data_IF_874358413238
#
_entry.id   IF_874358413238
#
_cell.length_a   1.000
_cell.length_b   1.000
_cell.length_c   1.000
_cell.angle_alpha   90.00
_cell.angle_beta   90.00
_cell.angle_gamma   90.00
#
_symmetry.space_group_name_H-M   'P 1'
#
loop_
_entity.id
_entity.type
_entity.pdbx_description
1 polymer ?
#
# COMPACT_ATOMS: atom_id res chain seq x y z
N UNK A 1 -15.99 -12.77 -13.89
CA UNK A 1 -16.05 -12.80 -12.55
C UNK A 1 -17.46 -13.06 -12.10
N UNK A 2 -18.72 -12.20 -12.67
CA UNK A 2 -20.36 -12.77 -11.97
C UNK A 2 -20.53 -14.20 -12.60
N UNK A 3 -19.97 -14.12 -13.53
CA UNK A 3 -20.39 -15.81 -14.12
C UNK A 3 -19.23 -17.56 -14.48
N UNK A 4 -18.36 -17.05 -13.00
CA UNK A 4 -17.69 -17.94 -12.68
C UNK A 4 -17.63 -18.92 -11.56
N UNK A 5 -17.62 -20.17 -11.34
CA UNK A 5 -18.05 -20.82 -10.34
C UNK A 5 -16.58 -20.39 -8.91
N UNK A 6 -15.86 -20.30 -9.15
CA UNK A 6 -14.78 -19.97 -8.56
C UNK A 6 -13.94 -18.85 -8.82
N UNK A 7 -13.13 -18.53 -7.81
CA UNK A 7 -12.09 -17.25 -8.04
C UNK A 7 -10.84 -18.11 -7.20
N UNK A 8 -9.92 -17.72 -8.09
CA UNK A 8 -8.27 -17.50 -7.48
C UNK A 8 -7.66 -16.32 -7.33
N UNK A 9 -7.45 -16.16 -6.71
CA UNK A 9 -6.95 -14.54 -6.33
C UNK A 9 -5.33 -14.92 -5.97
N UNK A 10 -4.43 -14.17 -7.45
CA UNK A 10 -3.25 -14.85 -7.67
C UNK A 10 -2.77 -12.81 -7.18
N UNK A 11 -3.18 -12.51 -6.55
CA UNK A 11 -2.65 -11.00 -6.30
C UNK A 11 -1.21 -11.18 -5.62
N UNK A 12 -0.15 -9.77 -5.69
CA UNK A 12 0.67 -10.17 -4.68
C UNK A 12 0.05 -10.53 -2.88
N UNK A 13 1.38 -10.99 -2.42
CA UNK A 13 1.64 -11.43 -1.43
C UNK A 13 1.73 -10.19 -0.53
N UNK A 14 0.88 -9.15 -0.26
CA UNK A 14 0.72 -8.34 1.03
C UNK A 14 -0.35 -7.63 0.73
N UNK A 15 -0.59 -6.63 1.48
CA UNK A 15 -1.78 -5.69 2.29
C UNK A 15 -1.57 -5.27 1.18
N UNK A 16 -1.41 -4.74 0.20
CA UNK A 16 -1.83 -3.84 -1.01
C UNK A 16 -2.25 -4.78 -2.01
N UNK A 17 -1.32 -5.75 -2.54
CA UNK A 17 -2.04 -6.77 -3.12
C UNK A 17 -3.21 -7.44 -2.83
N UNK A 18 -3.62 -7.97 -1.81
CA UNK A 18 -4.65 -8.22 -1.15
C UNK A 18 -5.54 -7.29 -1.27
N UNK A 19 -5.77 -5.94 -1.00
CA UNK A 19 -6.69 -4.92 -0.86
C UNK A 19 -6.79 -4.51 -2.56
N UNK A 20 -6.49 -4.47 -3.39
CA UNK A 20 -6.43 -3.93 -4.91
C UNK A 20 -7.32 -4.99 -5.09
N UNK A 21 -7.03 -6.50 -5.22
CA UNK A 21 -7.48 -7.45 -5.77
C UNK A 21 -9.54 -7.96 -5.17
N UNK A 22 -9.44 -7.20 -3.87
CA UNK A 22 -10.95 -7.43 -3.23
C UNK A 22 -11.56 -5.99 -3.52
N UNK A 23 -11.40 -4.88 -4.13
CA UNK A 23 -11.85 -3.92 -4.40
C UNK A 23 -12.19 -3.95 -6.34
N UNK A 24 -11.06 -5.02 -6.43
CA UNK A 24 -11.65 -5.34 -8.18
C UNK A 24 -12.83 -6.51 -8.12
N UNK A 25 -12.74 -7.11 -6.87
CA UNK A 25 -13.90 -8.35 -7.37
C UNK A 25 -14.93 -7.33 -6.63
N UNK A 26 -15.27 -7.07 -5.67
CA UNK A 26 -16.08 -6.42 -5.20
C UNK A 26 -17.13 -4.99 -6.61
N UNK A 27 -16.04 -4.13 -7.21
CA UNK A 27 -16.30 -3.84 -8.40
C UNK A 27 -17.24 -4.69 -9.05
N UNK A 28 -16.40 -5.99 -9.51
CA UNK A 28 -17.38 -6.91 -10.07
C UNK A 28 -18.44 -7.34 -10.16
N UNK A 29 -18.44 -7.15 -8.67
CA UNK A 29 -19.96 -7.94 -8.20
C UNK A 29 -19.87 -9.35 -8.06
N UNK A 30 -18.26 -9.69 -7.96
CA UNK A 30 -18.31 -11.25 -7.91
C UNK A 30 -18.86 -11.79 -6.48
N UNK A 31 -19.47 -13.06 -6.59
CA UNK A 31 -20.37 -13.68 -6.02
C UNK A 31 -20.08 -15.64 -5.56
N UNK A 32 -19.03 -15.63 -6.48
CA UNK A 32 -18.60 -17.11 -6.04
C UNK A 32 -17.69 -17.09 -5.01
N UNK A 33 -17.61 -18.41 -4.75
CA UNK A 33 -16.16 -19.05 -3.92
C UNK A 33 -15.12 -18.16 -3.91
N UNK A 34 -14.27 -17.26 -3.31
CA UNK A 34 -12.48 -16.80 -3.64
C UNK A 34 -11.95 -17.63 -2.67
N UNK A 35 -10.56 -17.88 -3.67
CA UNK A 35 -9.58 -18.87 -2.88
C UNK A 35 -8.16 -17.84 -3.00
N UNK A 36 -7.53 -18.02 -2.17
CA UNK A 36 -6.27 -17.11 -2.73
C UNK A 36 -5.03 -18.17 -2.32
N UNK A 37 -4.21 -17.90 -3.33
CA UNK A 37 -3.03 -18.00 -3.58
C UNK A 37 -2.09 -17.34 -2.98
N UNK A 38 -0.92 -17.77 -2.28
CA UNK A 38 0.00 -17.13 -1.20
C UNK A 38 1.51 -18.14 -1.30
N UNK A 39 1.81 -16.92 -2.09
CA UNK A 39 3.44 -17.24 -2.92
C UNK A 39 4.67 -15.84 -2.56
N UNK A 40 5.91 -16.43 -2.53
CA UNK A 40 6.79 -15.02 -2.52
C UNK A 40 7.38 -15.11 -3.37
N UNK A 41 7.71 -16.13 -4.39
CA UNK A 41 8.61 -16.49 -5.30
C UNK A 41 7.92 -17.13 -6.30
N UNK A 42 8.07 -17.26 -7.66
CA UNK A 42 7.40 -17.09 -8.78
C UNK A 42 8.42 -18.15 -9.47
N UNK A 43 8.99 -19.38 -8.71
CA UNK A 43 9.31 -20.31 -9.55
C UNK A 43 8.83 -21.38 -9.64
N UNK A 44 8.77 -22.71 -10.68
CA UNK A 44 7.69 -23.40 -10.68
C UNK A 44 6.88 -24.19 -9.47
N UNK A 45 8.20 -24.44 -8.99
CA UNK A 45 7.96 -25.44 -7.79
C UNK A 45 7.20 -24.81 -6.43
N UNK A 46 7.48 -23.49 -6.77
CA UNK A 46 6.76 -22.27 -5.66
C UNK A 46 5.09 -22.64 -5.74
N UNK A 47 5.42 -22.40 -7.11
CA UNK A 47 3.89 -21.55 -8.04
C UNK A 47 3.25 -23.12 -7.68
N UNK A 48 3.23 -24.06 -8.26
CA UNK A 48 3.09 -25.46 -7.71
C UNK A 48 2.31 -26.04 -6.60
N UNK A 49 3.42 -25.72 -5.79
CA UNK A 49 3.14 -25.65 -4.33
C UNK A 49 2.39 -24.66 -3.71
N UNK A 50 1.88 -23.75 -4.43
CA UNK A 50 1.12 -22.76 -3.75
C UNK A 50 -0.66 -23.20 -4.34
N UNK A 51 -0.29 -23.51 -5.32
CA UNK A 51 -1.78 -23.92 -6.32
C UNK A 51 -2.76 -24.87 -5.86
N UNK A 52 -1.63 -26.00 -4.78
CA UNK A 52 -1.68 -27.43 -3.73
C UNK A 52 -2.42 -26.64 -2.16
N UNK A 53 -1.84 -25.31 -2.34
CA UNK A 53 -2.02 -25.07 -0.85
C UNK A 53 -2.90 -23.85 -0.98
N UNK A 54 -4.31 -23.79 -1.43
CA UNK A 54 -5.18 -22.88 -1.91
C UNK A 54 -5.48 -22.75 -0.34
N UNK A 55 -5.76 -21.35 0.31
CA UNK A 55 -6.62 -20.46 1.52
C UNK A 55 -8.11 -20.07 1.11
N UNK A 56 -8.92 -20.49 1.84
CA UNK A 56 -9.98 -19.49 1.96
C UNK A 56 -9.29 -18.18 1.85
N UNK A 57 -10.00 -17.40 1.49
CA UNK A 57 -9.90 -15.96 1.21
C UNK A 57 -10.22 -15.23 2.61
N UNK A 58 -11.65 -15.82 3.39
CA UNK A 58 -11.53 -15.21 4.71
C UNK A 58 -10.61 -15.55 5.53
N UNK A 59 -9.54 -16.38 5.66
CA UNK A 59 -8.17 -16.28 6.42
C UNK A 59 -7.30 -15.13 6.25
N UNK A 60 -7.63 -14.19 5.33
CA UNK A 60 -7.20 -13.22 4.78
C UNK A 60 -7.44 -11.65 5.13
N UNK A 61 -8.82 -12.08 5.81
CA UNK A 61 -9.99 -10.71 6.55
C UNK A 61 -8.94 -9.66 6.91
N UNK A 62 -8.13 -9.94 8.34
CA UNK A 62 -7.47 -9.30 9.08
C UNK A 62 -6.61 -8.51 8.09
N UNK A 63 -5.43 -9.08 7.06
CA UNK A 63 -4.94 -8.22 6.41
C UNK A 63 -5.59 -7.23 5.30
N UNK A 64 -6.68 -7.13 4.52
CA UNK A 64 -7.39 -6.50 4.08
C UNK A 64 -7.60 -5.64 4.92
N UNK A 65 -8.56 -5.77 6.11
CA UNK A 65 -8.74 -4.89 7.03
C UNK A 65 -7.66 -3.42 7.17
N UNK A 66 -6.28 -3.89 7.54
CA UNK A 66 -5.65 -3.28 8.17
C UNK A 66 -4.67 -2.47 7.02
N UNK A 67 -5.25 -3.49 5.57
CA UNK A 67 -4.60 -2.55 4.13
C UNK A 67 -5.73 -1.31 3.69
N UNK A 68 -7.04 -1.35 4.19
CA UNK A 68 -7.80 -0.61 3.74
C UNK A 68 -7.54 0.68 5.10
N UNK A 69 -7.58 -0.15 6.54
CA UNK A 69 -7.03 0.79 7.24
C UNK A 69 -5.92 2.29 6.81
N UNK A 70 -5.06 1.69 6.51
CA UNK A 70 -3.78 2.10 5.75
C UNK A 70 -4.53 2.95 4.85
N UNK A 71 -4.87 2.74 3.68
CA UNK A 71 -5.29 3.50 2.63
C UNK A 71 -6.16 4.93 2.87
N UNK A 72 -7.16 4.44 3.57
CA UNK A 72 -8.20 5.23 4.22
C UNK A 72 -7.52 6.26 5.29
N UNK A 73 -6.68 6.00 6.33
CA UNK A 73 -5.32 6.94 7.09
C UNK A 73 -4.73 7.67 6.12
N UNK A 74 -4.04 7.11 4.57
CA UNK A 74 -2.63 8.24 3.79
C UNK A 74 -3.98 8.83 3.27
N UNK A 75 -4.56 8.94 2.79
CA UNK A 75 -5.56 9.53 2.16
C UNK A 75 -6.22 10.62 2.58
N UNK A 76 -6.82 10.49 4.15
CA UNK A 76 -7.44 11.52 4.93
C UNK A 76 -6.19 12.18 5.09
N UNK A 77 -4.94 11.99 5.81
CA UNK A 77 -3.76 12.43 6.46
C UNK A 77 -3.31 13.02 5.11
N UNK A 78 -3.30 12.47 4.12
CA UNK A 78 -2.44 13.61 3.07
C UNK A 78 -3.46 14.89 2.41
N UNK A 79 -4.60 13.73 2.49
CA UNK A 79 -5.24 15.24 1.63
C UNK A 79 -5.06 16.63 2.68
N UNK A 80 -6.03 16.37 3.96
CA UNK A 80 -5.79 17.27 4.82
C UNK A 80 -4.69 18.44 5.17
N UNK A 81 -3.74 17.88 5.41
CA UNK A 81 -2.28 18.21 5.36
C UNK A 81 -2.31 18.89 4.20
N UNK A 82 -1.92 18.63 3.58
CA UNK A 82 -1.52 19.47 2.46
C UNK A 82 -2.27 20.49 1.73
N UNK A 83 -3.72 20.50 2.19
CA UNK A 83 -4.30 21.53 2.08
C UNK A 83 -3.94 22.56 3.25
N UNK A 84 -3.96 22.23 4.22
CA UNK A 84 -3.64 22.98 5.23
C UNK A 84 -2.08 23.89 5.26
N UNK A 85 -1.22 22.80 4.65
CA UNK A 85 0.04 23.44 4.51
C UNK A 85 -0.19 24.35 3.24
N UNK A 86 -0.80 24.06 2.28
CA UNK A 86 -0.84 24.89 1.16
C UNK A 86 -1.27 25.99 1.50
N UNK A 87 -2.43 26.11 2.04
CA UNK A 87 -2.83 27.35 2.36
C UNK A 87 -2.23 28.50 3.56
N UNK A 88 -1.54 26.98 4.57
CA UNK A 88 -0.67 28.14 5.55
C UNK A 88 0.98 28.67 4.67
N UNK A 89 1.13 28.07 4.26
CA UNK A 89 2.60 28.39 3.53
C UNK A 89 3.14 28.27 2.46
N UNK A 90 2.09 27.90 1.61
CA UNK A 90 2.04 28.19 -0.20
C UNK A 90 2.33 28.95 -0.53
N UNK A 91 3.70 29.74 -1.50
CA UNK A 91 3.44 30.89 -2.31
C UNK A 91 3.15 30.61 -3.57
N UNK A 92 2.88 31.77 -3.99
CA UNK A 92 2.66 31.52 -5.69
C UNK A 92 2.20 30.55 -6.25
N UNK A 93 1.18 29.73 -5.76
CA UNK A 93 0.50 28.83 -6.28
C UNK A 93 0.75 27.36 -5.69
N UNK A 94 1.88 27.35 -5.31
CA UNK A 94 2.81 25.96 -5.32
C UNK A 94 2.16 25.52 -3.92
N UNK A 95 2.06 23.92 -4.43
CA UNK A 95 1.21 22.74 -3.84
C UNK A 95 2.51 22.26 -2.88
N UNK A 96 2.37 22.70 -1.91
CA UNK A 96 3.20 21.55 -0.44
C UNK A 96 2.65 20.60 -0.44
N UNK A 97 2.79 19.02 -0.83
CA UNK A 97 2.46 18.00 -0.55
C UNK A 97 2.92 17.51 0.83
N UNK A 98 2.07 16.78 1.72
CA UNK A 98 2.35 16.24 2.58
C UNK A 98 1.78 14.70 3.07
N UNK A 99 2.91 14.13 2.88
CA UNK A 99 2.37 12.51 3.13
C UNK A 99 3.66 11.52 4.23
N UNK A 100 2.72 10.30 4.27
CA UNK A 100 3.40 9.17 5.67
C UNK A 100 4.41 9.03 5.18
N UNK A 101 5.07 9.05 3.80
CA UNK A 101 6.36 8.83 3.72
C UNK A 101 7.52 9.42 2.90
N UNK A 102 6.72 10.30 2.10
CA UNK A 102 7.45 11.51 1.40
C UNK A 102 7.53 12.38 2.23
N UNK A 103 6.89 12.93 3.40
CA UNK A 103 7.83 14.00 4.04
C UNK A 103 8.80 13.85 5.45
N UNK A 104 8.54 12.33 5.87
CA UNK A 104 9.48 11.94 6.69
C UNK A 104 10.71 11.65 5.92
N UNK A 105 10.99 11.43 4.53
CA UNK A 105 11.84 11.12 3.87
C UNK A 105 12.79 12.24 3.66
N UNK A 106 12.00 13.35 3.02
CA UNK A 106 12.58 14.15 3.01
C UNK A 106 13.34 14.97 4.19
N UNK A 107 12.54 14.77 5.12
CA UNK A 107 13.31 15.52 6.99
C UNK A 107 14.47 14.57 6.80
N UNK A 108 14.54 13.46 6.65
CA UNK A 108 15.99 12.71 6.74
C UNK A 108 16.71 13.17 6.00
N UNK A 109 16.68 13.51 4.39
CA UNK A 109 17.08 14.63 3.52
C UNK A 109 17.70 15.86 4.13
N UNK A 110 17.13 16.51 4.75
CA UNK A 110 17.37 17.88 5.13
C UNK A 110 18.26 17.74 6.31
N UNK A 111 17.56 16.85 7.19
CA UNK A 111 18.59 16.44 8.40
C UNK A 111 20.20 16.09 8.11
N UNK A 112 20.08 15.06 7.03
CA UNK A 112 21.71 14.56 6.47
C UNK A 112 22.49 16.18 5.82
N UNK A 113 21.79 17.07 4.83
CA UNK A 113 22.33 18.08 4.95
C UNK A 113 22.85 19.38 5.71
N UNK A 114 21.99 19.55 6.52
CA UNK A 114 22.39 20.59 7.75
C UNK A 114 23.42 19.68 8.60
N UNK A 115 23.56 17.96 8.98
CA UNK A 115 24.76 17.43 9.68
C UNK A 115 26.00 17.73 8.65
N UNK A 116 25.77 17.96 7.53
CA UNK A 116 26.86 17.92 6.23
C UNK A 116 27.69 19.45 6.53
N UNK A 117 26.70 20.33 6.20
CA UNK A 117 26.99 21.90 6.21
C UNK A 117 27.56 22.34 7.61
N UNK A 118 27.36 21.52 8.67
CA UNK A 118 27.39 21.91 10.30
C UNK A 118 29.21 21.06 10.48
N UNK A 119 29.41 19.69 10.02
CA UNK A 119 30.61 19.13 9.65
C UNK A 119 31.93 20.16 10.29
N UNK A 120 32.53 19.89 11.30
CA UNK A 120 33.55 20.85 12.03
C UNK A 120 34.81 19.41 11.59
N UNK A 121 35.38 19.80 11.09
CA UNK A 121 36.60 18.59 10.78
C UNK A 121 37.36 19.08 12.24
N UNK A 122 37.82 18.01 13.12
CA UNK A 122 38.51 17.96 14.46
C UNK A 122 40.05 17.78 13.89
N UNK A 123 40.80 18.23 13.95
CA UNK A 123 42.44 18.25 13.60
C UNK A 123 43.23 17.61 14.72
#
# INVERSE_FOLDING_TARGET
MQNADEIINCGDAGQEGELIQRWVMQKAGAKCPVKRLWISSLTEESIREGFNALKDQSEYQSLYEAGLSRAIGDWTLGLNATRLYTMKYGQNRQILSIGRVQTPTLAMIVRRQQEIENFVHEQ
#
